data_IF_091054347247
#
_entry.id   IF_091054347247
#
_cell.length_a   1.000
_cell.length_b   1.000
_cell.length_c   1.000
_cell.angle_alpha   90.00
_cell.angle_beta   90.00
_cell.angle_gamma   90.00
#
_symmetry.space_group_name_H-M   'P 1'
#
loop_
_entity.id
_entity.type
_entity.pdbx_description
1 polymer ?
#
# COMPACT_ATOMS: atom_id res chain seq x y z
N UNK A 1 -1.61 -19.21 5.35
CA UNK A 1 -2.33 -19.87 4.21
C UNK A 1 -3.63 -20.43 4.85
N UNK A 2 -4.54 -20.67 3.82
CA UNK A 2 -5.76 -21.94 4.62
C UNK A 2 -6.10 -23.04 3.70
N UNK A 3 -5.57 -23.92 3.87
CA UNK A 3 -5.03 -25.37 3.39
C UNK A 3 -6.68 -26.04 3.84
N UNK A 4 -7.31 -26.87 3.31
CA UNK A 4 -8.30 -27.97 3.92
C UNK A 4 -7.95 -29.16 2.81
N UNK A 5 -7.81 -29.72 3.21
CA UNK A 5 -7.61 -31.39 2.99
C UNK A 5 -8.63 -32.56 3.74
N UNK A 6 -9.16 -33.43 3.36
CA UNK A 6 -9.94 -34.60 4.05
C UNK A 6 -8.92 -35.51 3.95
N UNK A 7 -8.51 -35.80 5.38
CA UNK A 7 -7.33 -37.36 5.14
C UNK A 7 -8.08 -38.36 6.36
N UNK A 8 -7.62 -39.66 6.17
CA UNK A 8 -7.91 -40.68 6.50
C UNK A 8 -6.99 -40.63 7.58
N UNK A 9 -7.27 -41.09 8.80
CA UNK A 9 -6.17 -40.54 10.56
C UNK A 9 -6.22 -42.61 11.44
N UNK A 10 -5.53 -42.70 11.92
CA UNK A 10 -5.47 -43.70 13.30
C UNK A 10 -4.80 -43.06 14.33
N UNK A 11 -5.60 -43.96 15.27
CA UNK A 11 -5.67 -43.51 16.15
C UNK A 11 -5.08 -45.19 17.62
N UNK A 12 -3.78 -44.91 17.81
CA UNK A 12 -3.46 -45.91 18.56
C UNK A 12 -3.90 -47.09 19.08
N UNK A 13 -5.59 -47.37 18.66
CA UNK A 13 -5.90 -48.94 18.86
C UNK A 13 -7.64 -49.41 17.85
N UNK A 14 -7.57 -48.48 16.89
CA UNK A 14 -9.06 -48.64 15.82
C UNK A 14 -8.41 -48.55 14.85
N UNK A 15 -9.40 -48.96 13.45
CA UNK A 15 -9.38 -49.76 12.26
C UNK A 15 -9.23 -48.31 11.70
N UNK A 16 -8.77 -48.19 10.28
CA UNK A 16 -8.80 -46.81 9.67
C UNK A 16 -10.63 -46.09 9.27
N UNK A 17 -10.74 -45.61 9.93
CA UNK A 17 -12.03 -44.95 10.00
C UNK A 17 -11.75 -43.46 8.55
N UNK A 18 -12.23 -43.52 7.69
CA UNK A 18 -12.79 -42.07 6.88
C UNK A 18 -13.15 -41.12 7.72
N UNK A 19 -12.35 -40.20 8.86
CA UNK A 19 -13.48 -39.40 9.50
C UNK A 19 -12.06 -38.43 9.39
N UNK A 20 -12.36 -37.00 9.09
CA UNK A 20 -11.96 -36.40 9.47
C UNK A 20 -11.49 -34.44 8.62
N UNK A 21 -11.70 -33.80 8.62
CA UNK A 21 -11.02 -32.55 7.41
C UNK A 21 -9.92 -32.17 8.57
N UNK A 22 -9.20 -32.38 8.26
CA UNK A 22 -7.78 -31.31 8.48
C UNK A 22 -7.70 -30.05 8.63
N UNK A 23 -7.97 -28.70 9.07
CA UNK A 23 -7.86 -27.80 8.94
C UNK A 23 -6.43 -27.07 9.55
N UNK A 24 -5.51 -26.34 8.72
CA UNK A 24 -4.07 -25.88 9.39
C UNK A 24 -4.39 -24.30 9.59
N UNK A 25 -4.47 -24.02 10.90
CA UNK A 25 -4.38 -22.47 11.08
C UNK A 25 -3.47 -22.17 11.88
N UNK A 26 -2.30 -21.23 11.60
CA UNK A 26 -1.22 -20.61 12.60
C UNK A 26 -0.91 -21.53 13.38
N UNK A 27 -0.11 -22.44 13.50
CA UNK A 27 0.23 -23.64 13.84
C UNK A 27 -0.46 -24.76 15.05
N UNK A 28 -1.45 -24.82 14.73
CA UNK A 28 -3.11 -25.42 14.87
C UNK A 28 -3.51 -26.62 13.67
N UNK A 29 -3.91 -27.36 14.46
CA UNK A 29 -4.37 -28.58 13.66
C UNK A 29 -6.33 -28.35 14.39
N UNK A 30 -6.76 -28.42 13.61
CA UNK A 30 -8.42 -28.75 13.76
C UNK A 30 -9.15 -29.48 12.95
N UNK A 31 -9.31 -30.91 13.88
CA UNK A 31 -9.67 -32.37 13.05
C UNK A 31 -11.23 -31.75 13.29
N UNK A 32 -12.25 -31.75 12.19
CA UNK A 32 -13.16 -32.23 11.88
C UNK A 32 -13.95 -33.06 11.76
N UNK A 33 -14.70 -33.30 12.12
CA UNK A 33 -15.70 -35.34 12.15
C UNK A 33 -16.65 -34.45 11.04
N UNK A 34 -16.51 -35.22 10.00
CA UNK A 34 -17.89 -35.04 8.90
C UNK A 34 -18.94 -35.73 9.56
N UNK A 35 -20.55 -34.84 9.58
CA UNK A 35 -21.49 -35.70 9.91
C UNK A 35 -22.10 -36.78 8.67
N UNK A 36 -22.46 -37.94 9.33
CA UNK A 36 -23.14 -39.27 8.59
C UNK A 36 -23.65 -38.47 7.64
N UNK A 37 -24.01 -39.09 6.43
CA UNK A 37 -25.47 -39.03 5.90
C UNK A 37 -25.93 -40.18 5.87
N UNK A 38 -27.47 -40.29 6.42
CA UNK A 38 -28.00 -41.34 6.15
C UNK A 38 -28.56 -41.87 5.05
N UNK A 39 -28.15 -42.97 4.83
CA UNK A 39 -28.64 -44.16 3.89
C UNK A 39 -27.43 -44.94 3.74
N UNK A 40 -27.88 -46.51 4.25
CA UNK A 40 -27.07 -47.24 3.90
C UNK A 40 -26.99 -47.87 2.61
N UNK A 41 -25.66 -48.05 1.67
CA UNK A 41 -25.72 -49.08 0.94
C UNK A 41 -24.83 -50.15 0.89
N UNK A 42 -25.33 -51.38 0.10
CA UNK A 42 -24.67 -52.95 -0.03
C UNK A 42 -23.03 -52.61 0.69
N UNK A 43 -22.59 -53.83 0.59
CA UNK A 43 -21.29 -54.71 1.06
C UNK A 43 -20.33 -54.52 -0.48
N UNK A 44 -19.70 -54.10 -0.41
CA UNK A 44 -18.91 -54.32 -1.78
C UNK A 44 -17.27 -54.16 -0.71
N UNK A 45 -16.62 -56.05 -1.41
CA UNK A 45 -15.38 -56.03 -0.65
C UNK A 45 -14.26 -55.05 -1.13
N UNK A 46 -13.52 -54.28 -0.58
CA UNK A 46 -12.08 -53.39 -0.57
C UNK A 46 -10.74 -54.41 -0.46
N UNK A 47 -10.07 -54.61 -1.45
CA UNK A 47 -9.18 -54.79 -1.41
C UNK A 47 -7.82 -53.67 -0.38
N UNK A 48 -6.95 -54.19 0.49
CA UNK A 48 -6.20 -53.58 1.23
C UNK A 48 -5.27 -52.81 0.18
N UNK A 49 -5.99 -51.33 0.21
CA UNK A 49 -4.99 -50.08 -0.47
C UNK A 49 -3.71 -49.91 0.03
N UNK A 50 -2.81 -50.49 -0.39
CA UNK A 50 -1.64 -49.63 0.31
C UNK A 50 -1.48 -48.15 0.70
N UNK A 51 -1.59 -47.55 1.43
CA UNK A 51 -1.85 -46.41 1.91
C UNK A 51 -0.45 -46.00 2.92
N UNK A 52 -0.35 -44.49 1.90
CA UNK A 52 1.33 -44.21 2.00
C UNK A 52 1.17 -43.20 3.73
N UNK A 53 1.93 -43.59 4.70
CA UNK A 53 1.84 -43.07 6.04
C UNK A 53 2.60 -41.98 6.20
N UNK A 54 2.72 -40.85 7.27
CA UNK A 54 3.31 -40.01 7.79
C UNK A 54 2.97 -39.90 9.36
N UNK A 55 3.74 -39.56 10.13
CA UNK A 55 3.47 -39.67 11.70
C UNK A 55 4.35 -38.10 12.27
N UNK A 56 3.64 -37.31 13.23
CA UNK A 56 3.70 -36.07 13.84
C UNK A 56 3.61 -36.59 15.15
N UNK A 57 4.93 -36.02 16.25
CA UNK A 57 4.37 -36.31 17.51
C UNK A 57 4.50 -34.76 17.65
N UNK A 58 3.67 -34.59 19.11
CA UNK A 58 2.86 -33.70 19.50
C UNK A 58 2.86 -33.42 21.04
N UNK A 59 2.58 -33.03 21.79
CA UNK A 59 2.39 -32.58 22.99
C UNK A 59 0.94 -31.78 23.21
N UNK A 60 -0.01 -32.79 23.93
CA UNK A 60 -0.72 -32.45 24.29
C UNK A 60 -1.71 -31.18 24.77
N UNK A 61 -2.09 -30.62 24.66
CA UNK A 61 -2.87 -29.08 25.36
C UNK A 61 -3.70 -30.21 26.62
N UNK A 62 -2.90 -29.02 27.49
CA UNK A 62 -3.81 -29.24 28.82
C UNK A 62 -5.45 -29.53 28.95
N UNK A 63 -5.93 -29.00 28.14
CA UNK A 63 -7.31 -28.60 28.14
C UNK A 63 -7.96 -30.02 27.58
N UNK A 64 -7.05 -31.10 26.84
CA UNK A 64 -7.77 -32.29 26.49
C UNK A 64 -7.69 -33.51 27.08
N UNK A 65 -7.34 -33.34 28.13
CA UNK A 65 -7.27 -34.69 29.08
C UNK A 65 -8.49 -34.76 29.62
N UNK A 66 -9.77 -35.66 29.88
CA UNK A 66 -10.44 -35.66 30.57
C UNK A 66 -9.94 -37.17 31.13
N UNK A 67 -9.11 -36.50 32.36
CA UNK A 67 -8.35 -37.90 33.26
C UNK A 67 -7.84 -37.31 34.11
N UNK A 68 -7.83 -36.81 35.30
CA UNK A 68 -6.86 -36.50 36.39
C UNK A 68 -5.19 -36.36 36.15
N UNK A 69 -4.61 -35.39 35.37
CA UNK A 69 -3.28 -35.51 35.50
C UNK A 69 -3.19 -34.64 36.80
N UNK A 70 -1.98 -35.76 37.97
CA UNK A 70 -1.58 -35.23 39.21
C UNK A 70 -0.44 -34.48 38.52
N UNK A 71 -0.09 -33.40 39.28
CA UNK A 71 0.93 -32.92 39.28
C UNK A 71 2.22 -33.02 39.62
N UNK A 72 3.78 -33.18 38.48
CA UNK A 72 4.00 -33.43 38.59
C UNK A 72 5.37 -34.44 37.49
N UNK A 73 4.51 -35.12 36.80
CA UNK A 73 4.89 -35.36 35.02
C UNK A 73 5.22 -34.74 33.89
N UNK A 74 6.04 -35.00 33.21
CA UNK A 74 6.31 -34.60 32.13
C UNK A 74 5.42 -34.25 31.11
N UNK A 75 5.25 -33.68 30.00
CA UNK A 75 3.93 -34.18 29.11
C UNK A 75 4.77 -34.87 28.31
N UNK A 76 4.01 -36.45 28.17
CA UNK A 76 4.56 -37.65 27.07
C UNK A 76 3.89 -37.32 25.70
N UNK A 77 4.91 -37.00 24.71
CA UNK A 77 4.89 -36.76 23.63
C UNK A 77 4.10 -37.91 23.04
N UNK A 78 2.66 -37.36 22.45
CA UNK A 78 1.92 -38.57 21.92
C UNK A 78 2.31 -38.81 20.37
N UNK A 79 2.11 -39.69 19.68
CA UNK A 79 2.60 -39.73 18.03
C UNK A 79 1.09 -40.47 17.52
N UNK A 80 0.52 -39.44 16.48
CA UNK A 80 -0.23 -39.52 15.31
C UNK A 80 0.29 -40.29 13.65
N UNK A 81 -0.30 -41.10 13.52
CA UNK A 81 0.06 -41.56 11.93
C UNK A 81 -1.00 -40.80 10.79
N UNK A 82 -0.64 -40.32 10.21
CA UNK A 82 -1.74 -39.69 8.98
C UNK A 82 -1.53 -40.69 7.87
N UNK A 83 -2.67 -41.15 6.72
CA UNK A 83 -2.27 -41.62 5.80
C UNK A 83 -3.33 -40.85 4.85
N UNK A 84 -2.03 -41.65 3.14
CA UNK A 84 -2.92 -40.69 2.40
C UNK A 84 -2.93 -41.61 1.67
N UNK A 85 -3.91 -41.47 0.05
CA UNK A 85 -4.59 -42.20 -0.79
C UNK A 85 -3.31 -42.31 -1.76
N UNK A 86 -2.61 -41.39 -1.93
CA UNK A 86 -1.29 -41.04 -3.35
C UNK A 86 -0.42 -40.55 -2.63
N UNK A 87 1.03 -40.72 -3.07
CA UNK A 87 1.93 -40.17 -2.94
C UNK A 87 2.41 -38.76 -2.76
N UNK A 88 1.97 -38.11 -4.00
CA UNK A 88 1.80 -36.66 -4.46
C UNK A 88 1.47 -35.86 -3.10
N UNK A 89 0.15 -36.55 -3.02
CA UNK A 89 -0.52 -36.05 -1.60
C UNK A 89 0.69 -36.03 0.24
N UNK A 90 1.21 -37.05 -0.06
CA UNK A 90 1.63 -37.26 0.95
C UNK A 90 3.07 -36.15 0.96
N UNK A 91 3.98 -35.83 -0.09
CA UNK A 91 4.84 -34.83 -0.15
C UNK A 91 4.48 -33.46 -0.18
N UNK A 92 3.07 -32.96 -0.95
CA UNK A 92 2.50 -31.82 -0.56
C UNK A 92 2.31 -31.41 1.18
N UNK A 93 1.99 -32.94 2.10
CA UNK A 93 1.45 -32.70 3.32
C UNK A 93 2.91 -32.35 4.08
N UNK A 94 3.98 -33.74 3.29
CA UNK A 94 5.15 -33.77 4.00
C UNK A 94 5.73 -32.22 4.19
N UNK A 95 5.95 -31.29 2.79
CA UNK A 95 6.44 -29.90 2.87
C UNK A 95 5.88 -29.33 3.24
N UNK A 96 4.64 -29.04 3.85
CA UNK A 96 3.99 -28.21 4.16
C UNK A 96 4.32 -27.99 5.88
N UNK A 97 5.11 -29.55 6.27
CA UNK A 97 4.86 -29.37 7.62
C UNK A 97 6.11 -29.35 8.12
N UNK A 98 7.11 -29.66 7.10
CA UNK A 98 8.66 -29.61 7.24
C UNK A 98 8.72 -27.93 7.51
N UNK A 99 8.23 -27.37 6.59
CA UNK A 99 7.93 -25.82 6.34
C UNK A 99 7.55 -25.12 7.74
N UNK A 100 6.27 -25.60 7.98
CA UNK A 100 5.63 -24.88 9.55
C UNK A 100 6.54 -24.82 10.76
N UNK A 101 7.41 -26.43 10.82
CA UNK A 101 7.95 -26.79 11.79
C UNK A 101 9.63 -26.11 11.75
N UNK A 102 10.21 -26.18 10.66
CA UNK A 102 11.55 -25.36 10.45
C UNK A 102 11.17 -23.90 10.06
N UNK A 103 10.30 -23.23 9.44
CA UNK A 103 9.94 -22.31 9.69
C UNK A 103 10.81 -20.36 10.72
N UNK A 104 10.49 -21.22 11.60
CA UNK A 104 11.26 -20.75 12.86
C UNK A 104 12.43 -20.34 12.74
N UNK A 105 12.91 -22.00 12.60
CA UNK A 105 14.65 -21.97 12.43
C UNK A 105 14.96 -21.64 11.51
N UNK A 106 14.15 -21.67 9.98
CA UNK A 106 14.72 -20.42 9.05
C UNK A 106 14.58 -18.91 8.78
N UNK A 107 13.83 -18.42 9.78
CA UNK A 107 13.44 -17.09 10.27
C UNK A 107 14.82 -16.42 11.10
N UNK A 108 15.17 -17.24 12.14
CA UNK A 108 16.52 -17.01 12.73
C UNK A 108 17.33 -17.22 12.18
N UNK A 109 17.40 -18.26 11.56
CA UNK A 109 18.51 -18.38 10.75
C UNK A 109 18.91 -17.09 9.21
N UNK A 110 18.23 -16.89 8.81
CA UNK A 110 18.11 -15.87 7.99
C UNK A 110 18.16 -14.36 8.76
N UNK A 111 17.82 -14.10 9.60
CA UNK A 111 18.25 -13.08 11.05
C UNK A 111 19.58 -12.93 11.27
N UNK A 112 19.88 -14.22 11.62
CA UNK A 112 21.73 -14.57 12.11
C UNK A 112 22.69 -14.42 11.03
N UNK A 113 22.33 -14.52 9.55
CA UNK A 113 22.80 -14.08 8.43
C UNK A 113 22.72 -12.71 7.86
N UNK A 114 21.57 -11.72 8.86
CA UNK A 114 21.62 -10.64 8.32
C UNK A 114 20.71 -10.58 7.03
N UNK A 115 19.92 -11.66 6.78
CA UNK A 115 19.83 -11.61 5.39
C UNK A 115 17.80 -11.03 5.72
N UNK A 116 17.75 -10.75 6.66
CA UNK A 116 16.58 -10.11 7.65
C UNK A 116 16.43 -8.75 7.74
N UNK A 117 15.92 -8.09 6.62
CA UNK A 117 15.82 -6.72 6.37
C UNK A 117 16.70 -5.62 7.52
N UNK A 118 18.02 -5.99 7.73
CA UNK A 118 18.57 -4.63 8.07
C UNK A 118 18.94 -4.34 6.75
N UNK A 119 17.64 -3.25 7.01
CA UNK A 119 18.00 -2.18 5.51
C UNK A 119 19.41 -1.78 5.80
N UNK A 120 20.47 -2.94 4.74
CA UNK A 120 21.23 -2.27 4.19
C UNK A 120 21.25 -0.77 3.38
N UNK A 121 22.35 -0.21 4.38
CA UNK A 121 22.26 1.48 4.07
C UNK A 121 22.32 1.41 2.66
N UNK A 122 22.03 2.47 1.99
CA UNK A 122 21.91 2.41 0.58
C UNK A 122 23.34 3.34 0.21
N UNK A 123 24.00 2.55 0.22
CA UNK A 123 25.34 3.29 -0.77
C UNK A 123 25.11 3.90 -1.68
N UNK A 124 25.71 5.54 -1.21
CA UNK A 124 25.18 6.35 -2.14
C UNK A 124 26.58 7.19 -2.77
N UNK A 125 26.68 7.59 -3.96
CA UNK A 125 27.72 7.95 -5.01
C UNK A 125 28.66 8.90 -4.07
N UNK A 126 29.90 9.10 -4.26
CA UNK A 126 30.56 9.94 -3.50
C UNK A 126 30.66 11.60 -3.76
N UNK A 127 30.33 11.43 -5.41
CA UNK A 127 30.38 13.13 -6.17
C UNK A 127 28.40 12.79 -6.25
N UNK A 128 28.24 14.43 -5.77
CA UNK A 128 27.11 14.79 -6.33
C UNK A 128 26.60 15.45 -7.27
N UNK A 129 27.83 15.82 -8.25
CA UNK A 129 27.13 16.24 -9.73
C UNK A 129 26.59 16.97 -9.93
N UNK A 130 26.19 18.51 -8.90
CA UNK A 130 25.39 19.57 -9.00
C UNK A 130 23.52 19.33 -8.15
N UNK A 131 23.70 17.84 -8.28
CA UNK A 131 22.38 17.51 -7.91
C UNK A 131 21.76 18.30 -6.59
N UNK A 132 20.93 19.08 -7.07
CA UNK A 132 20.11 20.34 -5.97
C UNK A 132 19.69 19.54 -4.21
N UNK A 133 19.09 18.91 -4.72
CA UNK A 133 18.29 17.83 -3.35
C UNK A 133 19.67 16.32 -2.52
N UNK A 134 20.56 16.91 -3.28
CA UNK A 134 21.89 16.49 -2.55
C UNK A 134 22.33 17.41 -1.25
N UNK A 135 21.98 18.75 -0.62
CA UNK A 135 22.45 19.29 0.01
C UNK A 135 22.05 18.41 1.76
N UNK A 136 22.94 18.62 2.69
CA UNK A 136 22.58 17.66 3.76
C UNK A 136 21.85 19.12 4.86
N UNK A 137 20.87 18.28 5.80
CA UNK A 137 20.47 19.14 6.48
C UNK A 137 20.75 19.84 7.03
N UNK A 138 20.25 20.75 7.65
CA UNK A 138 21.39 22.18 8.34
C UNK A 138 20.28 23.13 8.81
N UNK A 139 20.29 24.06 9.63
CA UNK A 139 18.99 24.65 10.48
C UNK A 139 18.78 25.60 9.27
N UNK A 140 19.35 26.24 8.56
CA UNK A 140 19.20 27.10 7.67
C UNK A 140 18.50 26.57 6.39
N UNK A 141 18.61 25.45 6.19
CA UNK A 141 17.69 24.78 5.29
C UNK A 141 16.61 23.53 5.64
N UNK A 142 16.31 23.80 6.86
CA UNK A 142 15.35 22.69 7.18
C UNK A 142 15.43 22.74 8.87
N UNK A 143 14.50 23.14 9.22
CA UNK A 143 14.06 23.63 10.40
C UNK A 143 12.58 22.61 10.78
N UNK A 144 12.85 21.71 11.82
CA UNK A 144 12.11 20.56 12.85
C UNK A 144 11.82 21.21 13.79
N UNK A 145 10.41 21.39 14.24
CA UNK A 145 9.73 20.94 15.13
C UNK A 145 9.60 20.42 16.50
N UNK A 146 10.21 20.88 17.48
CA UNK A 146 10.67 19.60 18.63
C UNK A 146 9.31 19.19 18.94
N UNK A 147 8.53 18.52 19.18
CA UNK A 147 6.99 18.51 19.62
C UNK A 147 7.93 18.16 20.90
N UNK A 148 7.29 18.72 21.84
CA UNK A 148 6.78 18.18 23.14
C UNK A 148 5.70 17.36 23.03
N UNK A 149 5.79 15.96 23.63
CA UNK A 149 4.74 15.19 24.01
C UNK A 149 4.12 14.49 23.00
N UNK A 150 4.41 13.24 23.13
CA UNK A 150 3.38 12.30 22.43
C UNK A 150 3.00 12.29 20.79
N UNK A 151 3.53 11.55 20.12
CA UNK A 151 3.39 11.24 18.46
C UNK A 151 4.51 10.06 18.35
N UNK A 152 3.80 8.86 18.39
CA UNK A 152 4.58 7.49 18.15
C UNK A 152 4.92 7.26 16.46
N UNK A 153 4.88 8.49 15.55
CA UNK A 153 4.50 8.64 14.35
C UNK A 153 6.23 9.35 14.16
N UNK A 154 7.07 8.59 13.41
CA UNK A 154 8.81 8.99 13.06
C UNK A 154 8.84 10.33 12.07
N UNK A 155 7.33 11.16 11.86
CA UNK A 155 7.18 11.79 11.21
C UNK A 155 7.07 13.67 11.85
N UNK A 156 8.46 14.19 11.96
CA UNK A 156 8.92 15.33 12.52
C UNK A 156 8.22 16.45 11.67
N UNK A 157 7.24 17.43 12.24
CA UNK A 157 6.81 18.35 11.69
C UNK A 157 7.61 19.36 11.67
N UNK A 158 7.52 19.53 10.22
CA UNK A 158 8.48 20.70 9.42
C UNK A 158 7.90 22.05 9.79
N UNK A 159 8.72 23.06 10.33
CA UNK A 159 8.94 24.23 10.56
C UNK A 159 9.09 25.28 9.90
N UNK A 160 9.95 25.72 8.94
CA UNK A 160 10.65 25.97 8.05
C UNK A 160 11.51 24.96 6.98
N UNK A 161 11.29 25.60 5.71
CA UNK A 161 12.20 25.05 4.76
C UNK A 161 12.41 25.30 3.16
N UNK A 162 13.41 25.23 2.77
CA UNK A 162 14.00 25.68 1.54
C UNK A 162 12.51 24.87 0.45
N UNK A 163 12.39 25.19 -0.96
CA UNK A 163 11.42 24.61 -1.34
C UNK A 163 11.99 23.31 -1.73
N UNK A 164 13.25 23.38 -1.77
CA UNK A 164 13.81 21.92 -2.84
C UNK A 164 13.84 21.10 -1.30
N UNK A 165 14.19 21.59 0.01
CA UNK A 165 13.99 20.76 0.97
C UNK A 165 12.52 20.20 1.22
N UNK A 166 11.21 20.76 1.14
CA UNK A 166 10.32 20.31 0.79
C UNK A 166 9.81 19.70 0.32
N UNK A 167 10.16 19.73 -1.54
CA UNK A 167 9.87 18.53 -2.59
C UNK A 167 10.93 17.28 -2.08
N UNK A 168 11.91 17.58 -1.22
CA UNK A 168 12.79 16.28 -0.71
C UNK A 168 12.31 15.56 0.11
N UNK A 169 11.75 15.70 1.27
CA UNK A 169 10.72 15.69 2.35
C UNK A 169 9.61 14.82 1.91
N UNK A 170 8.44 15.77 0.71
CA UNK A 170 7.65 15.11 0.22
C UNK A 170 7.46 14.05 -1.00
N UNK A 171 8.93 13.59 -1.41
CA UNK A 171 9.35 12.74 -2.23
C UNK A 171 10.80 11.92 -1.59
N UNK A 172 10.58 11.82 -0.50
CA UNK A 172 12.01 11.05 0.41
C UNK A 172 11.32 9.77 -0.24
N UNK A 173 12.92 8.84 0.05
CA UNK A 173 12.89 7.26 -0.83
C UNK A 173 12.50 6.50 0.43
N UNK A 174 12.56 7.13 1.97
CA UNK A 174 12.59 6.12 3.14
C UNK A 174 10.76 6.13 3.64
N UNK A 175 10.58 5.31 4.19
CA UNK A 175 8.87 5.10 4.92
C UNK A 175 7.93 5.37 4.14
N UNK A 176 6.48 5.85 4.34
CA UNK A 176 5.56 5.99 3.49
C UNK A 176 5.28 7.62 2.99
N UNK A 177 4.67 7.75 2.19
CA UNK A 177 4.24 8.81 1.62
C UNK A 177 3.42 9.85 2.30
N UNK A 178 3.85 10.84 3.28
CA UNK A 178 3.10 11.03 4.23
C UNK A 178 2.18 12.21 3.19
N UNK A 179 1.18 11.44 3.20
CA UNK A 179 -0.14 12.43 2.14
C UNK A 179 -0.30 13.59 2.94
N UNK A 180 -0.04 14.16 4.20
CA UNK A 180 -0.62 15.25 4.82
C UNK A 180 0.08 16.55 4.32
N UNK A 181 1.74 16.16 4.38
CA UNK A 181 2.46 17.13 3.82
C UNK A 181 2.43 17.25 2.16
N UNK A 182 2.20 16.50 1.63
CA UNK A 182 1.91 16.65 0.49
C UNK A 182 0.44 17.38 -0.36
N UNK A 183 -0.74 17.11 1.23
CA UNK A 183 -2.48 17.95 0.63
C UNK A 183 -1.87 19.33 0.85
N UNK A 184 -0.94 19.58 2.36
CA UNK A 184 -0.81 20.98 2.85
C UNK A 184 -0.13 21.65 1.43
N UNK A 185 1.10 20.75 1.22
CA UNK A 185 2.02 21.55 0.08
C UNK A 185 1.15 22.08 -0.95
N UNK A 186 0.40 21.01 -1.50
CA UNK A 186 -0.09 21.74 -2.96
C UNK A 186 -1.28 22.51 -2.92
N UNK A 187 -1.88 22.59 -1.51
CA UNK A 187 -3.07 23.50 -1.36
C UNK A 187 -2.25 24.75 -1.41
N UNK A 188 -1.15 25.03 -0.38
CA UNK A 188 -0.52 26.33 -0.15
C UNK A 188 0.49 27.18 -0.94
N UNK A 189 1.24 25.98 -1.60
CA UNK A 189 2.42 26.41 -2.07
C UNK A 189 2.44 27.63 -3.30
N UNK A 190 1.21 28.32 -3.96
CA UNK A 190 1.44 29.25 -4.70
C UNK A 190 1.38 30.74 -3.90
N UNK A 191 1.36 30.48 -2.15
CA UNK A 191 2.14 31.79 -1.66
C UNK A 191 3.83 31.96 -1.89
N UNK A 192 4.33 31.14 -2.59
CA UNK A 192 5.32 31.16 -2.21
C UNK A 192 6.32 30.56 -3.32
N UNK A 193 5.38 29.97 -4.41
CA UNK A 193 6.16 29.34 -5.78
C UNK A 193 5.40 29.18 -6.66
N UNK A 194 5.72 29.64 -8.12
CA UNK A 194 4.55 29.53 -9.40
C UNK A 194 4.76 28.08 -9.73
N UNK A 195 3.10 27.26 -10.11
CA UNK A 195 3.39 26.54 -10.43
C UNK A 195 3.69 26.15 -11.66
N UNK A 196 4.86 26.88 -13.07
CA UNK A 196 5.88 26.92 -13.75
C UNK A 196 7.27 26.24 -13.14
N UNK A 197 7.16 26.94 -11.73
CA UNK A 197 8.56 26.94 -11.13
C UNK A 197 8.58 25.35 -10.31
N UNK A 198 7.61 25.12 -9.81
CA UNK A 198 7.24 24.31 -8.88
C UNK A 198 7.50 22.82 -10.16
N UNK A 199 6.72 22.90 -11.28
CA UNK A 199 6.62 21.87 -12.29
C UNK A 199 8.80 21.86 -12.64
N UNK A 200 9.15 22.63 -13.21
CA UNK A 200 10.58 22.48 -13.09
C UNK A 200 11.33 21.77 -12.20
N UNK A 201 10.80 22.73 -10.58
CA UNK A 201 12.08 21.59 -9.41
C UNK A 201 11.27 19.91 -9.40
N UNK A 202 10.12 19.61 -9.64
CA UNK A 202 9.59 18.27 -10.09
C UNK A 202 10.44 17.50 -11.16
N UNK A 203 10.59 18.06 -12.04
CA UNK A 203 11.18 17.43 -12.98
C UNK A 203 13.03 17.66 -12.76
N UNK A 204 13.42 18.57 -11.93
CA UNK A 204 14.64 18.31 -11.26
C UNK A 204 15.11 17.24 -10.62
N UNK A 205 14.03 17.03 -9.69
CA UNK A 205 13.79 16.04 -8.59
C UNK A 205 13.92 14.65 -9.23
N UNK A 206 12.66 14.52 -10.64
CA UNK A 206 13.08 13.22 -11.01
C UNK A 206 14.06 13.06 -11.95
N UNK A 207 14.61 13.78 -12.91
CA UNK A 207 16.22 13.60 -13.31
C UNK A 207 17.67 13.80 -12.46
N UNK A 208 17.86 12.52 -11.92
CA UNK A 208 19.06 12.40 -11.42
C UNK A 208 20.58 12.03 -12.09
N UNK A 209 21.60 12.75 -11.86
CA UNK A 209 22.87 12.60 -12.92
C UNK A 209 23.37 11.30 -13.23
N UNK A 210 23.36 11.14 -14.37
CA UNK A 210 24.10 9.91 -14.09
C UNK A 210 25.58 8.95 -13.78
N UNK A 211 25.19 8.17 -12.88
CA UNK A 211 26.36 7.48 -12.08
C UNK A 211 26.62 6.67 -12.53
N UNK A 212 28.19 6.42 -12.74
CA UNK A 212 29.13 4.96 -12.93
C UNK A 212 29.45 4.02 -11.61
N UNK A 213 30.08 2.83 -12.04
CA UNK A 213 30.19 2.32 -10.88
C UNK A 213 31.26 2.62 -10.60
N UNK A 214 32.28 3.37 -11.11
CA UNK A 214 33.12 4.39 -10.28
C UNK A 214 33.21 5.08 -9.10
N UNK A 215 31.94 5.47 -9.01
CA UNK A 215 31.28 6.67 -8.26
C UNK A 215 30.83 6.29 -7.02
N UNK A 216 30.78 4.75 -7.09
CA UNK A 216 30.50 3.96 -5.69
C UNK A 216 31.67 2.74 -5.36
N UNK A 217 32.93 3.05 -6.00
CA UNK A 217 33.82 2.58 -4.90
C UNK A 217 34.40 3.70 -3.80
N UNK A 218 34.70 3.05 -2.95
CA UNK A 218 35.51 3.75 -1.81
C UNK A 218 37.09 3.61 -2.27
N UNK A 219 37.54 4.98 -1.53
CA UNK A 219 39.11 4.35 -1.40
C UNK A 219 39.99 3.11 -1.06
N UNK A 220 39.54 2.28 -0.90
CA UNK A 220 39.77 1.08 -0.12
C UNK A 220 40.00 0.05 -1.46
N UNK A 221 41.81 -0.14 -2.01
CA UNK A 221 42.21 -0.72 -3.14
C UNK A 221 41.61 -1.92 -3.65
N UNK A 222 40.89 -2.62 -2.60
CA UNK A 222 40.56 -3.89 -2.32
C UNK A 222 38.49 -4.37 -3.23
N UNK A 223 38.34 -2.69 -3.74
CA UNK A 223 36.87 -3.54 -3.35
C UNK A 223 36.37 -3.77 -4.94
N UNK A 224 35.89 -4.99 -5.31
CA UNK A 224 35.56 -6.25 -6.75
C UNK A 224 34.68 -4.81 -7.38
N UNK A 225 34.75 -4.62 -8.63
CA UNK A 225 34.14 -4.06 -9.21
C UNK A 225 32.19 -4.42 -9.19
N UNK A 226 32.34 -5.73 -9.08
CA UNK A 226 30.85 -6.26 -9.13
C UNK A 226 30.31 -5.79 -7.91
N UNK A 227 31.13 -5.65 -7.01
CA UNK A 227 30.42 -5.00 -5.31
C UNK A 227 29.96 -3.65 -5.79
N UNK A 228 31.14 -2.88 -6.71
CA UNK A 228 30.71 -1.75 -6.90
C UNK A 228 29.30 -1.37 -8.10
N UNK A 229 29.33 -2.08 -8.76
CA UNK A 229 27.94 -2.70 -9.37
C UNK A 229 26.83 -2.86 -8.69
N UNK A 230 26.90 -3.79 -8.31
CA UNK A 230 25.62 -4.24 -7.08
C UNK A 230 25.31 -2.69 -6.87
N UNK A 231 26.14 -2.18 -5.56
CA UNK A 231 25.71 -0.71 -5.00
C UNK A 231 24.97 0.31 -5.95
N UNK A 232 25.43 0.31 -7.14
CA UNK A 232 24.79 1.38 -8.32
C UNK A 232 23.63 0.95 -7.87
N UNK A 233 22.83 -0.63 -8.95
CA UNK A 233 21.96 -1.10 -9.07
C UNK A 233 20.69 -0.88 -8.17
N UNK A 234 21.71 -0.76 -6.53
CA UNK A 234 21.04 -0.98 -5.28
C UNK A 234 20.54 0.34 -5.24
N UNK A 235 21.17 1.60 -5.21
CA UNK A 235 21.05 3.00 -5.50
C UNK A 235 20.28 3.52 -6.37
N UNK A 236 19.94 2.91 -7.46
CA UNK A 236 18.88 2.96 -8.69
C UNK A 236 17.65 2.50 -8.38
N UNK A 237 17.79 1.15 -8.01
CA UNK A 237 16.12 0.57 -7.77
C UNK A 237 16.13 0.94 -6.45
N UNK A 238 16.45 1.41 -5.22
CA UNK A 238 15.86 1.01 -3.75
C UNK A 238 15.78 3.07 -3.44
N UNK A 239 16.16 4.02 -4.17
CA UNK A 239 17.01 5.16 -4.45
C UNK A 239 15.71 5.99 -5.14
N UNK A 240 16.41 5.67 -6.95
CA UNK A 240 16.06 6.45 -7.76
C UNK A 240 14.53 6.37 -8.04
N UNK A 241 14.46 5.14 -7.98
CA UNK A 241 12.77 4.37 -8.75
C UNK A 241 12.23 4.91 -7.51
N UNK A 242 12.26 4.78 -5.72
CA UNK A 242 11.40 5.33 -5.04
C UNK A 242 10.96 6.56 -5.06
N UNK A 243 11.99 7.80 -5.39
CA UNK A 243 11.76 9.04 -5.47
C UNK A 243 10.70 8.97 -7.00
N UNK A 244 11.43 8.58 -8.13
CA UNK A 244 10.73 8.82 -9.37
C UNK A 244 9.01 8.71 -9.61
N UNK A 245 8.58 7.84 -8.53
CA UNK A 245 7.53 7.07 -8.55
C UNK A 245 6.93 8.55 -7.59
N UNK A 246 7.45 8.96 -6.54
CA UNK A 246 6.71 9.81 -5.29
C UNK A 246 6.43 10.89 -6.33
N UNK A 247 7.44 11.41 -6.91
CA UNK A 247 7.60 12.56 -7.91
C UNK A 247 5.82 12.72 -8.59
N UNK A 248 6.00 11.15 -9.37
CA UNK A 248 4.86 10.86 -10.53
C UNK A 248 3.38 10.97 -9.50
N UNK A 249 3.23 10.27 -8.43
CA UNK A 249 2.54 10.55 -7.55
C UNK A 249 1.82 11.91 -7.13
N UNK A 250 2.92 13.00 -6.54
CA UNK A 250 2.69 14.42 -6.21
C UNK A 250 2.01 14.68 -8.05
N UNK A 251 2.82 14.49 -8.89
CA UNK A 251 2.15 15.13 -10.39
C UNK A 251 0.72 14.65 -10.54
N UNK A 252 0.24 13.20 -10.24
CA UNK A 252 -0.78 12.78 -10.01
C UNK A 252 -2.06 13.25 -9.25
N UNK A 253 -1.50 13.66 -8.06
CA UNK A 253 -2.26 14.41 -7.03
C UNK A 253 -3.14 15.79 -7.40
N UNK A 254 -1.28 16.35 -7.98
CA UNK A 254 -2.20 17.87 -8.54
C UNK A 254 -2.70 17.77 -9.44
N UNK A 255 -2.80 17.04 -10.58
CA UNK A 255 -3.80 16.87 -11.75
C UNK A 255 -4.88 16.52 -11.30
N UNK A 256 -5.00 15.64 -10.27
CA UNK A 256 -6.63 15.12 -9.51
C UNK A 256 -7.53 16.14 -8.92
N UNK A 257 -6.30 16.90 -7.82
CA UNK A 257 -7.13 17.91 -6.80
C UNK A 257 -7.18 19.23 -7.09
N UNK A 258 -5.89 19.73 -7.72
CA UNK A 258 -5.61 21.12 -8.07
C UNK A 258 -5.15 21.37 -9.73
N UNK A 259 -6.54 21.08 -10.34
CA UNK A 259 -6.18 21.57 -11.76
C UNK A 259 -6.64 22.63 -12.39
N UNK A 260 -7.11 23.80 -11.76
CA UNK A 260 -6.99 25.17 -11.88
C UNK A 260 -6.04 25.85 -12.11
N UNK A 261 -4.51 25.57 -12.08
CA UNK A 261 -3.33 25.73 -12.09
C UNK A 261 -3.15 25.69 -13.87
N UNK A 262 -3.37 24.49 -14.17
CA UNK A 262 -3.41 23.53 -15.34
C UNK A 262 -4.34 24.58 -16.98
N UNK A 263 -5.98 24.60 -15.90
CA UNK A 263 -6.53 25.73 -16.53
C UNK A 263 -6.06 27.04 -17.27
N UNK A 264 -5.08 27.87 -15.98
CA UNK A 264 -4.68 29.02 -16.00
C UNK A 264 -3.71 28.74 -16.89
N UNK A 265 -2.83 27.71 -16.99
CA UNK A 265 -2.15 28.20 -17.66
C UNK A 265 -1.13 26.81 -18.86
N UNK A 266 -1.93 27.20 -20.20
CA UNK A 266 -1.39 25.94 -21.03
C UNK A 266 0.31 25.71 -21.11
N UNK A 267 1.06 26.42 -20.74
CA UNK A 267 2.33 26.18 -21.08
C UNK A 267 2.74 25.44 -19.45
N UNK A 268 1.84 25.00 -18.61
CA UNK A 268 2.07 24.02 -17.89
C UNK A 268 1.48 22.28 -17.96
N UNK A 269 0.33 22.70 -19.24
CA UNK A 269 -0.18 21.55 -19.76
C UNK A 269 1.04 21.12 -20.66
N UNK A 270 1.69 21.89 -21.42
CA UNK A 270 2.42 21.80 -22.33
C UNK A 270 3.81 21.03 -21.57
N UNK A 271 4.60 21.40 -21.07
CA UNK A 271 5.69 21.20 -20.34
C UNK A 271 5.17 19.95 -19.44
N UNK A 272 4.25 19.73 -18.77
CA UNK A 272 4.11 18.29 -18.29
C UNK A 272 4.05 16.88 -19.44
N UNK A 273 3.19 17.68 -20.95
CA UNK A 273 3.63 16.60 -21.53
C UNK A 273 4.32 16.37 -22.35
N UNK A 274 5.27 17.10 -22.43
CA UNK A 274 6.71 17.47 -23.00
C UNK A 274 8.05 16.22 -22.39
N UNK A 275 7.74 16.85 -20.81
CA UNK A 275 8.39 16.14 -19.95
C UNK A 275 7.71 14.27 -19.79
N UNK A 276 6.71 14.14 -19.98
CA UNK A 276 6.30 12.97 -19.94
C UNK A 276 6.42 11.87 -21.35
N UNK A 277 6.81 12.50 -22.19
CA UNK A 277 7.17 11.88 -23.68
C UNK A 277 8.57 11.91 -23.91
N UNK A 278 9.30 12.52 -23.15
CA UNK A 278 10.66 13.43 -23.11
C UNK A 278 11.70 12.31 -22.82
N UNK A 279 12.75 12.24 -23.11
CA UNK A 279 13.86 11.38 -23.19
C UNK A 279 14.20 10.52 -21.49
N UNK A 280 14.34 11.35 -20.63
CA UNK A 280 14.09 11.14 -19.10
C UNK A 280 13.21 9.76 -18.99
N UNK A 281 11.80 9.59 -19.64
CA UNK A 281 11.05 9.02 -19.15
C UNK A 281 10.95 8.04 -20.05
N UNK A 282 11.51 7.87 -21.35
CA UNK A 282 12.03 7.24 -22.70
C UNK A 282 12.79 5.97 -22.03
N UNK A 283 13.99 6.52 -21.05
CA UNK A 283 15.32 5.69 -20.69
C UNK A 283 14.51 4.52 -19.80
N UNK A 284 13.23 5.08 -19.08
CA UNK A 284 12.81 4.26 -18.26
C UNK A 284 11.43 3.33 -18.39
N UNK A 285 11.56 2.11 -19.14
CA UNK A 285 10.50 1.05 -19.54
C UNK A 285 9.61 1.19 -18.58
N UNK A 286 9.33 0.60 -17.13
CA UNK A 286 8.34 0.58 -16.37
C UNK A 286 7.74 1.91 -16.22
N UNK A 287 8.01 2.74 -16.36
CA UNK A 287 7.13 4.19 -15.88
C UNK A 287 6.74 4.53 -17.26
N UNK A 288 7.43 4.72 -18.58
CA UNK A 288 6.90 4.74 -19.56
C UNK A 288 5.82 3.95 -20.27
N UNK A 289 5.45 2.41 -19.00
CA UNK A 289 4.65 1.68 -19.31
C UNK A 289 3.11 1.82 -19.45
N UNK A 290 3.75 1.68 -17.62
CA UNK A 290 2.70 1.94 -16.48
C UNK A 290 2.02 3.14 -15.86
N UNK A 291 2.72 3.98 -16.16
CA UNK A 291 2.73 5.19 -15.39
C UNK A 291 2.24 6.50 -16.27
N UNK A 292 3.29 6.65 -16.89
CA UNK A 292 2.54 7.77 -18.03
C UNK A 292 1.09 7.59 -18.60
N UNK A 293 0.82 6.39 -19.12
CA UNK A 293 -0.55 6.23 -19.85
C UNK A 293 -1.61 6.62 -19.35
N UNK A 294 -1.62 6.44 -18.09
CA UNK A 294 -2.73 6.47 -16.82
C UNK A 294 -2.05 8.38 -16.57
N UNK A 295 -1.60 9.01 -16.38
CA UNK A 295 -1.13 10.62 -16.02
C UNK A 295 -1.87 11.30 -17.58
N UNK A 296 -1.03 10.84 -18.78
CA UNK A 296 -1.74 11.39 -19.87
C UNK A 296 -2.99 11.95 -20.07
N UNK A 297 -3.51 10.28 -19.83
CA UNK A 297 -5.29 9.95 -19.97
C UNK A 297 -5.55 10.85 -19.09
N UNK A 298 -5.52 10.98 -17.84
CA UNK A 298 -6.21 12.12 -16.78
C UNK A 298 -5.82 13.01 -16.96
N UNK A 299 -4.78 13.92 -17.46
CA UNK A 299 -5.01 15.58 -18.07
C UNK A 299 -5.45 15.26 -19.16
N UNK A 300 -5.43 15.00 -20.08
CA UNK A 300 -6.39 14.90 -21.36
C UNK A 300 -7.82 15.02 -20.71
N UNK A 301 -8.02 13.66 -20.16
CA UNK A 301 -9.66 13.65 -19.67
C UNK A 301 -9.97 15.45 -18.61
N UNK A 302 -8.87 15.60 -18.04
CA UNK A 302 -9.16 17.04 -17.36
C UNK A 302 -9.67 17.84 -18.08
N UNK A 303 -8.26 18.67 -18.75
CA UNK A 303 -8.63 19.59 -19.95
C UNK A 303 -10.08 19.48 -20.94
N UNK A 304 -10.37 18.55 -21.10
CA UNK A 304 -11.87 18.53 -21.70
C UNK A 304 -12.93 19.03 -20.72
N UNK A 305 -12.47 19.08 -19.43
CA UNK A 305 -13.87 19.58 -18.51
C UNK A 305 -14.30 18.32 -18.01
N UNK A 306 -14.13 17.48 -18.43
CA UNK A 306 -14.65 16.14 -17.77
C UNK A 306 -14.48 16.13 -16.03
N UNK A 307 -15.11 16.49 -15.19
CA UNK A 307 -15.11 16.70 -14.02
C UNK A 307 -15.16 15.18 -12.74
N UNK A 308 -14.80 15.49 -11.72
CA UNK A 308 -14.66 14.70 -10.86
C UNK A 308 -16.04 13.47 -10.90
N UNK A 309 -16.06 12.10 -11.12
CA UNK A 309 -17.24 11.23 -10.83
C UNK A 309 -17.77 11.81 -9.95
N UNK A 310 -18.49 12.38 -9.86
CA UNK A 310 -19.76 12.82 -8.53
C UNK A 310 -20.56 11.23 -7.99
N UNK A 311 -20.44 11.24 -6.67
CA UNK A 311 -21.12 9.93 -6.76
C UNK A 311 -22.41 10.58 -6.59
N UNK A 312 -23.45 9.98 -7.39
CA UNK A 312 -24.83 10.19 -7.09
C UNK A 312 -25.43 9.54 -6.34
N UNK A 313 -25.87 10.01 -5.36
CA UNK A 313 -26.29 9.14 -4.43
C UNK A 313 -27.54 8.63 -5.07
N UNK A 314 -28.37 7.62 -4.10
CA UNK A 314 -29.62 6.95 -4.94
C UNK A 314 -30.80 7.54 -4.94
N UNK A 315 -31.73 7.84 -5.79
CA UNK A 315 -32.57 8.93 -5.79
C UNK A 315 -33.93 8.08 -5.04
N UNK A 316 -33.77 7.37 -4.45
CA UNK A 316 -34.93 6.77 -3.06
C UNK A 316 -34.86 7.52 -2.09
N UNK A 317 -34.02 8.32 -1.26
CA UNK A 317 -33.59 8.78 -0.32
C UNK A 317 -34.28 10.52 -0.27
N UNK A 318 -34.81 11.06 -1.37
CA UNK A 318 -35.06 12.50 -1.27
C UNK A 318 -36.64 12.62 -0.80
N UNK A 319 -36.88 13.38 0.11
CA UNK A 319 -38.00 13.88 0.23
C UNK A 319 -39.18 14.23 -0.65
N UNK A 320 -40.17 14.46 -0.66
CA UNK A 320 -41.30 14.96 -1.54
C UNK A 320 -41.19 16.64 -1.50
N UNK A 321 -41.41 17.05 -2.47
CA UNK A 321 -41.08 18.40 -3.18
C UNK A 321 -42.63 19.00 -2.52
N UNK A 322 -42.94 19.94 -1.43
CA UNK A 322 -44.21 20.63 -0.67
C UNK A 322 -44.48 22.08 -1.51
N UNK A 323 -45.46 21.86 -2.24
CA UNK A 323 -46.26 23.24 -2.95
C UNK A 323 -47.02 23.56 -2.16
N UNK A 324 -47.39 25.07 -1.93
CA UNK A 324 -48.39 26.01 -1.69
C UNK A 324 -49.43 26.71 -2.53
N UNK A 325 -49.30 27.65 -2.60
CA UNK A 325 -50.25 28.54 -4.03
C UNK A 325 -49.75 28.54 -5.08
N UNK A 326 -48.84 29.01 -5.08
CA UNK A 326 -47.74 29.38 -6.32
C UNK A 326 -47.45 27.18 -7.16
N UNK A 327 -47.89 27.14 -8.28
CA UNK A 327 -47.13 26.24 -8.62
C UNK A 327 -46.32 26.46 -10.10
N UNK A 328 -47.23 27.77 -10.26
CA UNK A 328 -46.22 28.12 -11.71
C UNK A 328 -45.09 29.43 -11.17
N UNK A 329 -43.60 29.39 -12.29
CA UNK A 329 -42.75 29.95 -11.36
C UNK A 329 -42.83 31.39 -11.57
N UNK A 330 -43.74 31.74 -12.81
CA UNK A 330 -44.22 33.41 -12.67
C UNK A 330 -44.75 34.02 -11.44
N UNK A 331 -45.21 32.93 -9.90
CA UNK A 331 -46.05 33.53 -9.49
C UNK A 331 -45.55 33.46 -8.25
N UNK A 332 -43.79 32.99 -8.19
CA UNK A 332 -43.19 32.78 -6.70
C UNK A 332 -43.09 34.06 -6.13
N UNK A 333 -43.29 33.82 -5.08
CA UNK A 333 -43.10 34.92 -3.88
C UNK A 333 -42.96 34.27 -2.69
N UNK A 334 -42.23 35.05 -1.65
CA UNK A 334 -42.13 34.53 -0.22
C UNK A 334 -43.12 33.93 0.48
N UNK A 335 -44.43 34.47 -0.02
CA UNK A 335 -45.97 34.53 0.19
C UNK A 335 -46.61 33.26 -0.57
N UNK A 336 -46.43 32.92 -1.80
CA UNK A 336 -46.66 31.81 -2.32
C UNK A 336 -46.44 30.65 -2.52
N UNK A 337 -45.20 30.62 -1.85
CA UNK A 337 -44.41 28.86 -1.86
C UNK A 337 -44.56 28.64 -0.30
N UNK A 338 -44.38 27.49 -0.19
CA UNK A 338 -43.77 26.58 0.47
C UNK A 338 -42.87 26.98 1.76
N UNK A 339 -42.80 27.49 3.05
CA UNK A 339 -41.49 27.83 3.72
C UNK A 339 -40.61 26.65 3.72
N UNK A 340 -40.87 26.14 4.16
CA UNK A 340 -39.83 24.64 4.38
C UNK A 340 -39.01 24.38 2.89
N UNK A 341 -40.22 24.41 1.91
CA UNK A 341 -39.42 24.10 0.67
C UNK A 341 -38.66 25.18 0.07
N UNK A 342 -38.99 26.55 0.09
CA UNK A 342 -38.08 27.62 0.16
C UNK A 342 -36.60 27.35 1.04
N UNK A 343 -37.36 27.18 2.19
CA UNK A 343 -35.72 26.83 3.40
C UNK A 343 -35.06 25.92 2.55
N UNK A 344 -35.04 24.71 2.26
CA UNK A 344 -34.59 23.60 1.44
C UNK A 344 -34.27 23.88 -0.01
N UNK A 345 -34.67 24.78 -0.59
CA UNK A 345 -33.92 24.82 -1.87
C UNK A 345 -33.04 26.07 -1.91
N UNK A 346 -33.55 26.97 -0.73
CA UNK A 346 -31.44 27.56 -0.54
C UNK A 346 -30.40 27.09 -0.07
N UNK A 347 -31.05 25.87 1.09
CA UNK A 347 -30.16 25.09 1.73
C UNK A 347 -29.53 24.84 0.46
N UNK A 348 -29.94 23.90 -0.47
CA UNK A 348 -29.21 23.19 -1.69
C UNK A 348 -28.18 24.42 -2.46
N UNK A 349 -28.87 25.53 -2.48
CA UNK A 349 -28.37 26.15 -3.68
C UNK A 349 -27.10 26.77 -2.82
N UNK A 350 -27.00 27.46 -1.84
CA UNK A 350 -25.93 27.96 -0.67
C UNK A 350 -24.94 26.59 -0.37
N UNK A 351 -25.67 25.51 -0.28
CA UNK A 351 -24.29 23.90 -0.34
C UNK A 351 -23.49 24.14 -1.61
N UNK A 352 -24.61 24.48 -2.77
CA UNK A 352 -24.04 23.76 -4.04
C UNK A 352 -22.64 25.32 -4.19
N UNK A 353 -23.08 26.04 -3.58
CA UNK A 353 -21.98 27.43 -3.51
C UNK A 353 -21.02 27.14 -2.53
N UNK A 354 -21.45 26.82 -1.50
CA UNK A 354 -19.88 26.63 -0.52
C UNK A 354 -19.23 25.55 -1.15
N UNK A 355 -19.66 24.24 -1.99
CA UNK A 355 -19.19 23.12 -2.41
C UNK A 355 -18.41 23.60 -3.64
N UNK A 356 -18.68 24.86 -4.20
CA UNK A 356 -18.10 25.35 -5.31
C UNK A 356 -16.30 25.94 -4.44
N UNK A 357 -16.28 26.67 -3.71
CA UNK A 357 -15.31 27.36 -2.81
C UNK A 357 -14.37 26.16 -2.83
N UNK A 358 -13.18 26.50 -2.94
CA UNK A 358 -11.89 25.75 -3.19
C UNK A 358 -10.92 26.13 -2.03
N UNK A 359 -10.57 25.11 -1.51
CA UNK A 359 -8.92 25.16 -0.61
C UNK A 359 -8.07 26.27 -0.63
N UNK A 360 -8.14 26.74 -1.66
CA UNK A 360 -6.66 27.72 -2.85
C UNK A 360 -7.09 28.33 -2.75
N UNK A 361 -8.71 29.23 -3.04
CA UNK A 361 -9.50 30.60 -2.85
C UNK A 361 -8.94 31.00 -1.11
N UNK A 362 -8.93 30.31 -0.68
CA UNK A 362 -8.86 31.03 1.01
C UNK A 362 -7.06 30.76 1.64
N UNK A 363 -6.04 30.61 0.74
CA UNK A 363 -4.44 30.89 1.07
C UNK A 363 -4.42 32.09 0.68
N UNK A 364 -4.58 32.06 -0.89
CA UNK A 364 -4.14 33.74 -1.41
C UNK A 364 -4.75 34.82 -1.01
N UNK A 365 -4.81 35.36 0.35
CA UNK A 365 -5.11 36.20 0.36
C UNK A 365 -5.51 37.78 0.47
N UNK A 366 -5.89 37.61 -1.43
CA UNK A 366 -5.81 38.61 -2.16
C UNK A 366 -8.04 39.33 -2.38
N UNK A 367 -7.83 39.99 -1.51
CA UNK A 367 -8.96 40.88 -1.68
C UNK A 367 -8.63 42.10 -2.56
#
# INVERSE_FOLDING_TARGET
MKASKTLPLRSINEEYRLKRVVFLLQHRFVLVDHPKPVTKPAAAGGTEEEMYTFSIEYLPSPDTVEGGATVGTAPIKQRITFATKSLLDKEEWMLILIYLQSYHMFEEYLSLKGLTDTAEAIHFPQDHRGYEYWQPDSDQVIELEENSESSSSESHVIRRATLNKLIERMTHYSGNIDSRLMKVFLMTFRSFCTPLHLLTKLISRFNFPEYTYVDFQTDDSMMSVAQAQLRKREFEDKYCRKVRLRVLKVMTTWIENYFHDFGKCPELVNGLRDFLNGPSVDKLYDIKKFQVPNLLKQLDRRSRGEGRRELVQSIEDYPEVLWHTARDKREFNIMTLHPLELARQITLYMFSLYMRIEPWELVTGTG
#
